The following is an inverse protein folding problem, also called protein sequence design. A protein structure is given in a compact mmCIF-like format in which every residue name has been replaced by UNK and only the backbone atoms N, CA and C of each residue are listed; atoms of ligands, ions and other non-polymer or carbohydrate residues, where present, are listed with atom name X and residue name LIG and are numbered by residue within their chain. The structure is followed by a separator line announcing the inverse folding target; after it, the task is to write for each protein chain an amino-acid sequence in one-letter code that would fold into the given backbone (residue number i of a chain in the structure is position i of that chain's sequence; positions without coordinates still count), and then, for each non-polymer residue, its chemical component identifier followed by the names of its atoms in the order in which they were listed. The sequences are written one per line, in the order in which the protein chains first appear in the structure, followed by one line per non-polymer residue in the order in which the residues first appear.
data_IF_519323623747
#
_entry.id   IF_519323623747
#
_cell.length_a   1.000
_cell.length_b   1.000
_cell.length_c   1.000
_cell.angle_alpha   90.00
_cell.angle_beta   90.00
_cell.angle_gamma   90.00
#
_symmetry.space_group_name_H-M   'P 1'
#
loop_
_entity.id
_entity.type
_entity.pdbx_description
1 polymer ?
#
# COMPACT_ATOMS: atom_id res chain seq x y z
N UNK A 1 16.17 -6.41 4.26
CA UNK A 1 15.82 -5.71 5.86
C UNK A 1 15.39 -6.50 7.17
N UNK A 2 15.10 -7.85 6.99
CA UNK A 2 14.27 -8.56 7.91
C UNK A 2 15.43 -8.78 9.04
N UNK A 3 14.69 -8.89 10.71
CA UNK A 3 15.17 -8.97 11.96
C UNK A 3 15.69 -11.21 11.79
N UNK A 4 16.73 -10.89 12.01
CA UNK A 4 17.35 -12.37 12.16
C UNK A 4 16.00 -13.72 12.48
N UNK A 5 15.32 -13.80 13.89
CA UNK A 5 14.37 -14.07 14.39
C UNK A 5 13.25 -14.32 13.54
N UNK A 6 12.77 -13.44 12.45
CA UNK A 6 11.96 -13.60 11.97
C UNK A 6 11.95 -13.97 9.85
N UNK A 7 13.31 -14.27 10.06
CA UNK A 7 13.73 -14.68 8.40
C UNK A 7 13.39 -16.38 8.32
N UNK A 8 12.16 -16.35 8.36
CA UNK A 8 11.22 -17.52 7.97
C UNK A 8 9.70 -17.53 7.26
N UNK A 9 9.56 -18.32 6.70
CA UNK A 9 8.24 -18.65 6.05
C UNK A 9 6.73 -18.70 7.22
N UNK A 10 6.22 -17.60 6.95
CA UNK A 10 5.25 -17.31 7.94
C UNK A 10 4.21 -16.10 7.49
N UNK A 11 2.78 -16.46 8.03
CA UNK A 11 1.83 -15.19 7.67
C UNK A 11 2.65 -13.95 8.50
N UNK A 12 2.31 -12.86 7.35
CA UNK A 12 2.84 -11.38 8.37
C UNK A 12 1.39 -10.29 8.16
N UNK A 13 1.52 -9.75 8.47
CA UNK A 13 0.89 -8.24 8.02
C UNK A 13 1.70 -7.18 7.40
N UNK A 14 1.47 -7.29 6.54
CA UNK A 14 2.33 -5.87 5.70
C UNK A 14 1.12 -4.20 6.13
N UNK A 15 1.94 -3.27 6.63
CA UNK A 15 1.24 -1.79 6.65
C UNK A 15 1.77 -1.09 5.47
N UNK A 16 1.19 -0.32 4.93
CA UNK A 16 1.57 0.28 3.44
C UNK A 16 0.53 1.53 3.66
N UNK A 17 1.54 2.84 3.83
CA UNK A 17 0.32 3.86 3.68
C UNK A 17 0.09 4.13 2.26
N UNK A 18 -0.94 5.17 2.37
CA UNK A 18 -1.84 5.22 1.01
C UNK A 18 -1.03 5.60 -0.22
N UNK A 19 -0.13 6.66 0.41
CA UNK A 19 0.79 7.44 -0.69
C UNK A 19 2.04 6.49 -1.06
N UNK A 20 2.48 4.84 -0.55
CA UNK A 20 3.12 4.16 -0.81
C UNK A 20 2.71 3.44 -1.91
N UNK A 21 1.62 3.43 -2.06
CA UNK A 21 0.88 2.60 -2.96
C UNK A 21 0.71 2.69 -4.20
N UNK A 22 1.66 2.08 -5.22
CA UNK A 22 2.08 2.82 -6.62
C UNK A 22 1.06 1.78 -7.31
N UNK A 23 -0.26 2.68 -7.94
CA UNK A 23 -1.09 2.36 -8.92
C UNK A 23 -0.12 2.04 -10.55
N UNK A 24 -0.67 1.02 -11.48
CA UNK A 24 0.04 1.44 -12.56
C UNK A 24 -0.97 0.51 -13.68
N UNK A 25 -1.03 1.29 -14.39
CA UNK A 25 -2.58 0.96 -15.73
C UNK A 25 -2.23 0.09 -16.22
N UNK A 26 -1.17 -0.72 -16.44
CA UNK A 26 -0.48 -2.12 -17.38
C UNK A 26 -1.04 -2.81 -16.56
N UNK A 27 -1.60 -4.05 -17.06
CA UNK A 27 -1.70 -5.31 -16.84
C UNK A 27 -0.05 -5.65 -16.32
N UNK A 28 0.25 -6.42 -15.24
CA UNK A 28 1.33 -6.81 -14.35
C UNK A 28 1.89 -7.35 -13.26
N UNK A 29 2.79 -7.17 -12.34
CA UNK A 29 3.12 -7.80 -11.36
C UNK A 29 2.27 -6.47 -10.33
N UNK A 30 1.64 -7.27 -9.39
CA UNK A 30 1.35 -6.62 -8.40
C UNK A 30 -0.19 -7.39 -7.54
N UNK A 31 -1.04 -6.80 -7.18
CA UNK A 31 -2.19 -7.08 -6.55
C UNK A 31 -2.92 -6.31 -7.58
N UNK A 32 -4.12 -6.80 -8.16
CA UNK A 32 -5.27 -6.37 -9.30
C UNK A 32 -6.09 -5.52 -8.07
N UNK A 33 -6.59 -4.79 -8.57
CA UNK A 33 -7.45 -3.81 -8.05
C UNK A 33 -8.60 -2.74 -9.36
N UNK A 34 -9.78 -2.58 -8.87
CA UNK A 34 -10.47 -1.86 -10.11
C UNK A 34 -10.99 -0.42 -8.90
N UNK A 35 -10.35 0.68 -10.21
CA UNK A 35 -11.31 2.01 -9.64
C UNK A 35 -12.37 1.76 -9.27
N UNK A 36 -12.76 2.46 -7.81
CA UNK A 36 -14.27 2.91 -7.73
C UNK A 36 -14.80 3.82 -7.90
N UNK A 37 -13.93 4.81 -7.21
CA UNK A 37 -13.80 6.17 -7.16
C UNK A 37 -12.69 7.11 -7.32
N UNK A 38 -12.41 8.64 -7.29
CA UNK A 38 -11.70 9.21 -7.12
C UNK A 38 -11.86 10.99 -7.02
N UNK A 39 -10.94 11.12 -5.71
CA UNK A 39 -11.49 12.36 -5.59
C UNK A 39 -9.95 13.39 -5.69
N UNK A 40 -10.25 14.41 -6.33
CA UNK A 40 -9.28 15.59 -6.12
C UNK A 40 -9.37 16.41 -5.26
N UNK A 41 -8.05 16.68 -4.77
CA UNK A 41 -7.95 17.35 -3.57
C UNK A 41 -6.46 18.36 -4.15
N UNK A 42 -6.42 19.00 -4.69
CA UNK A 42 -5.66 20.16 -5.16
C UNK A 42 -4.27 19.65 -5.99
N UNK A 43 -3.26 19.69 -4.98
CA UNK A 43 -1.86 18.71 -5.46
C UNK A 43 -2.13 17.24 -6.16
N UNK A 44 -2.96 16.43 -5.07
CA UNK A 44 -3.33 15.25 -5.13
C UNK A 44 -4.69 14.57 -5.19
N UNK A 45 -4.72 13.62 -5.78
CA UNK A 45 -5.94 12.56 -6.01
C UNK A 45 -5.92 11.56 -5.42
N UNK A 46 -6.52 11.18 -4.31
CA UNK A 46 -6.78 10.28 -3.66
C UNK A 46 -8.24 9.14 -4.50
N UNK A 47 -7.68 7.93 -4.34
CA UNK A 47 -7.89 7.10 -5.58
C UNK A 47 -8.24 5.78 -4.44
N UNK A 48 -9.93 5.38 -4.36
CA UNK A 48 -10.98 3.95 -3.44
C UNK A 48 -10.80 3.05 -4.99
N UNK A 49 -10.81 2.10 -4.19
CA UNK A 49 -10.85 1.15 -5.06
C UNK A 49 -10.76 -0.19 -4.69
N UNK A 50 -11.30 -1.90 -4.81
CA UNK A 50 -11.28 -2.71 -4.20
C UNK A 50 -10.46 -3.71 -4.97
N UNK A 51 -9.89 -4.69 -4.34
CA UNK A 51 -9.50 -5.60 -5.23
C UNK A 51 -9.98 -6.92 -5.50
N UNK A 52 -9.31 -8.14 -6.22
CA UNK A 52 -10.41 -9.05 -6.76
C UNK A 52 -10.90 -9.79 -5.29
N UNK A 53 -10.45 -10.05 -3.76
CA UNK A 53 -10.83 -10.67 -2.74
C UNK A 53 -12.02 -9.68 -2.09
N UNK A 54 -12.43 -8.39 -2.74
CA UNK A 54 -13.11 -7.36 -2.18
C UNK A 54 -12.43 -6.44 -1.08
N UNK A 55 -11.28 -6.34 -0.53
CA UNK A 55 -11.15 -5.50 -0.04
C UNK A 55 -10.53 -4.11 -0.53
N UNK A 56 -11.25 -2.99 0.13
CA UNK A 56 -11.52 -1.66 0.39
C UNK A 56 -9.75 -1.05 -0.02
N UNK A 57 -9.13 -0.75 -1.05
CA UNK A 57 -8.01 0.04 -1.05
C UNK A 57 -7.99 1.39 -0.85
N UNK A 58 -7.29 2.35 -0.88
CA UNK A 58 -7.10 3.78 -1.09
C UNK A 58 -5.19 3.68 -1.43
N UNK A 59 -5.50 4.10 -2.42
CA UNK A 59 -4.05 5.34 -3.22
C UNK A 59 -3.85 6.90 -3.32
N UNK A 60 -3.16 7.60 -2.75
CA UNK A 60 -2.87 8.97 -2.78
C UNK A 60 -1.59 9.42 -3.86
N UNK A 61 -2.00 9.93 -4.84
CA UNK A 61 -1.12 10.29 -6.09
C UNK A 61 -0.96 12.04 -6.16
N UNK A 62 -0.16 12.23 -6.48
CA UNK A 62 0.37 14.03 -7.18
C UNK A 62 -0.45 13.46 -8.22
N UNK A 63 -0.92 15.10 -8.07
CA UNK A 63 -2.16 15.51 -9.38
C UNK A 63 -1.66 15.86 -10.35
N UNK A 64 -1.77 14.95 -11.73
CA UNK A 64 -1.36 15.78 -12.33
C UNK A 64 -2.64 15.88 -13.83
N UNK A 65 -2.54 17.05 -14.38
CA UNK A 65 -3.66 17.44 -15.30
C UNK A 65 -4.30 16.19 -16.61
N UNK A 66 -3.58 15.43 -16.84
CA UNK A 66 -3.48 14.99 -17.89
C UNK A 66 -3.42 13.39 -17.32
N UNK A 67 -3.87 12.53 -16.06
CA UNK A 67 -3.39 11.86 -15.74
C UNK A 67 -4.94 11.04 -14.99
N UNK A 68 -5.69 11.48 -14.22
CA UNK A 68 -6.94 10.83 -13.59
C UNK A 68 -7.30 9.57 -14.50
N UNK A 69 -7.58 8.50 -13.78
CA UNK A 69 -7.81 7.30 -14.10
C UNK A 69 -9.18 7.50 -13.70
N UNK A 70 -9.97 6.60 -14.29
CA UNK A 70 -11.65 6.96 -14.48
C UNK A 70 -12.25 5.75 -13.60
N UNK A 71 -12.99 5.65 -12.80
CA UNK A 71 -13.74 4.12 -12.46
C UNK A 71 -13.94 3.09 -13.37
N UNK A 72 -13.87 2.56 -12.79
CA UNK A 72 -13.88 0.78 -13.61
C UNK A 72 -12.72 0.64 -14.00
N UNK A 73 -12.09 1.44 -14.15
CA UNK A 73 -10.49 1.16 -14.66
C UNK A 73 -9.86 -0.23 -13.71
N UNK A 74 -9.29 -0.97 -14.39
CA UNK A 74 -8.74 -2.41 -13.54
C UNK A 74 -7.13 -1.69 -13.61
N UNK A 75 -6.57 -1.83 -12.54
CA UNK A 75 -5.03 -1.31 -12.42
C UNK A 75 -4.43 -2.54 -11.58
N UNK A 76 -3.10 -2.29 -11.60
CA UNK A 76 -2.10 -3.08 -10.83
C UNK A 76 -1.92 -2.53 -9.23
N UNK A 77 -1.73 -2.64 -8.54
CA UNK A 77 -1.25 -2.33 -7.17
C UNK A 77 0.33 -2.32 -6.80
N UNK A 78 1.58 -1.95 -6.85
CA UNK A 78 2.01 -2.31 -6.19
C UNK A 78 2.92 -1.50 -5.01
N UNK A 79 3.90 -1.28 -4.59
CA UNK A 79 3.92 -0.68 -3.31
C UNK A 79 5.65 -0.26 -2.93
N UNK A 80 5.97 0.76 -2.32
CA UNK A 80 7.13 1.31 -2.33
C UNK A 80 7.68 0.28 -1.55
N UNK A 81 8.77 -0.43 -1.77
CA UNK A 81 8.94 -1.40 -0.43
C UNK A 81 10.20 -1.09 0.67
N UNK A 82 10.56 0.32 0.44
CA UNK A 82 11.54 0.57 1.67
C UNK A 82 10.57 1.30 2.20
N UNK A 83 9.58 1.55 2.12
CA UNK A 83 8.84 2.57 3.47
C UNK A 83 7.68 1.67 3.71
N UNK A 84 7.79 0.54 3.66
CA UNK A 84 6.56 -0.15 3.71
C UNK A 84 7.13 -0.87 5.50
N UNK A 85 6.05 -1.04 6.14
CA UNK A 85 6.31 -1.69 7.82
C UNK A 85 5.83 -3.49 7.78
N UNK A 86 6.50 -3.94 8.36
CA UNK A 86 6.11 -5.30 8.03
C UNK A 86 5.60 -5.65 9.86
N UNK A 87 5.11 -6.74 9.79
CA UNK A 87 4.72 -6.90 11.12
C UNK A 87 4.03 -8.25 11.03
N UNK A 88 4.27 -9.03 12.23
CA UNK A 88 3.60 -10.28 13.06
C UNK A 88 2.28 -10.70 12.56
N UNK A 89 1.89 -12.22 12.64
CA UNK A 89 0.58 -12.18 12.32
C UNK A 89 -0.60 -11.52 13.72
N UNK A 90 0.09 -11.62 14.59
CA UNK A 90 -0.83 -10.91 15.74
C UNK A 90 -0.58 -9.29 16.11
N UNK A 91 0.20 -8.43 15.43
CA UNK A 91 0.63 -7.20 15.04
C UNK A 91 1.55 -6.84 16.31
N UNK A 92 2.10 -7.81 17.13
CA UNK A 92 2.77 -7.56 18.06
C UNK A 92 4.26 -6.95 17.64
N UNK A 93 4.92 -7.21 17.16
CA UNK A 93 6.16 -6.77 16.64
C UNK A 93 6.46 -6.58 14.99
N UNK A 94 7.55 -5.41 15.04
CA UNK A 94 7.94 -4.72 13.74
C UNK A 94 9.05 -5.70 13.01
N UNK A 95 8.81 -6.55 12.23
CA UNK A 95 9.84 -7.44 11.68
C UNK A 95 10.77 -7.04 10.74
N UNK A 96 11.15 -5.92 10.62
CA UNK A 96 12.18 -4.82 9.68
C UNK A 96 13.05 -4.32 10.50
N UNK A 97 14.38 -4.67 10.60
CA UNK A 97 15.65 -3.84 10.86
C UNK A 97 15.71 -2.17 11.34
N UNK A 98 15.88 -1.62 11.65
CA UNK A 98 16.26 -0.35 11.87
C UNK A 98 15.02 0.67 11.92
N UNK A 99 13.81 0.11 12.07
CA UNK A 99 12.52 0.80 12.83
C UNK A 99 12.48 1.42 14.34
N UNK A 100 12.63 2.13 14.53
CA UNK A 100 12.09 2.51 15.86
C UNK A 100 10.90 2.87 16.01
N UNK A 101 9.87 1.99 16.80
CA UNK A 101 8.93 2.43 17.01
C UNK A 101 9.08 3.51 18.09
N UNK A 102 9.07 4.64 17.57
CA UNK A 102 8.89 6.10 18.73
C UNK A 102 7.75 5.88 19.60
N UNK A 103 6.70 5.05 20.10
CA UNK A 103 5.57 5.05 20.81
C UNK A 103 6.21 3.73 21.78
N UNK A 104 7.01 3.90 22.34
CA UNK A 104 6.75 3.87 23.75
C UNK A 104 6.96 4.43 24.75
N UNK A 105 5.47 4.27 25.38
CA UNK A 105 5.19 5.26 26.50
C UNK A 105 5.77 4.32 28.16
N UNK A 106 6.57 5.23 28.64
CA UNK A 106 6.87 4.60 29.89
C UNK A 106 5.78 4.45 30.80
#
# INVERSE_FOLDING_TARGET
NIQEDYRKNQSIIASVRPEELIMRREAGTGIKAIIDDCVFLGLNTHYFMHTEDGKEVESIQESTIDSTIAPGTEISLTLNTEKINLFTTDGSANILKGVRNDCVTD
#
